data_IF_369404751045
#
_entry.id   IF_369404751045
#
_cell.length_a   1.000
_cell.length_b   1.000
_cell.length_c   1.000
_cell.angle_alpha   90.00
_cell.angle_beta   90.00
_cell.angle_gamma   90.00
#
_symmetry.space_group_name_H-M   'P 1'
#
loop_
_entity.id
_entity.type
_entity.pdbx_description
1 polymer ?
#
# COMPACT_ATOMS: atom_id res chain seq x y z
N UNK A 1 17.42 -47.15 32.16
CA UNK A 1 16.64 -47.33 33.35
C UNK A 1 16.18 -46.13 33.65
N UNK A 2 14.94 -45.59 33.27
CA UNK A 2 13.77 -46.13 32.47
C UNK A 2 13.10 -45.47 31.67
N UNK A 3 12.45 -45.78 30.52
CA UNK A 3 11.19 -45.42 28.90
C UNK A 3 10.20 -44.57 29.79
N UNK A 4 9.36 -43.55 29.57
CA UNK A 4 8.41 -44.28 28.62
C UNK A 4 8.54 -43.60 27.25
N UNK A 5 8.11 -44.05 26.02
CA UNK A 5 6.77 -45.15 25.70
C UNK A 5 5.37 -45.24 25.94
N UNK A 6 4.61 -45.20 25.01
CA UNK A 6 4.60 -45.09 23.41
C UNK A 6 2.45 -45.00 22.94
N UNK A 7 2.34 -44.87 21.90
CA UNK A 7 2.69 -43.97 20.64
C UNK A 7 1.57 -42.98 20.39
N UNK A 8 0.85 -43.22 18.80
CA UNK A 8 0.53 -42.14 18.00
C UNK A 8 -0.97 -42.30 17.69
N UNK A 9 -1.33 -41.06 16.86
CA UNK A 9 -2.93 -40.73 15.73
C UNK A 9 -2.66 -39.97 14.74
N UNK A 10 -2.13 -40.71 13.45
CA UNK A 10 -2.90 -40.16 11.96
C UNK A 10 -2.48 -38.94 11.66
N UNK A 11 -2.91 -38.55 10.50
CA UNK A 11 -1.56 -38.90 9.39
C UNK A 11 -1.73 -37.79 8.43
N UNK A 12 -0.47 -37.88 7.55
CA UNK A 12 -0.16 -37.44 6.06
C UNK A 12 -0.53 -36.07 5.79
N UNK A 13 0.43 -35.36 5.56
CA UNK A 13 0.63 -34.21 4.76
C UNK A 13 2.22 -34.07 4.34
N UNK A 14 2.97 -35.15 3.66
CA UNK A 14 3.93 -35.03 3.05
C UNK A 14 3.89 -34.52 1.71
N UNK A 15 5.52 -33.52 1.62
CA UNK A 15 5.46 -32.91 0.65
C UNK A 15 5.58 -33.73 -1.19
N UNK A 16 4.82 -33.25 -1.94
CA UNK A 16 5.38 -33.99 -2.98
C UNK A 16 6.47 -34.02 -3.64
N UNK A 17 7.82 -34.93 -3.48
CA UNK A 17 8.99 -34.66 -4.10
C UNK A 17 8.88 -35.08 -5.65
N UNK A 18 9.49 -34.31 -6.79
CA UNK A 18 9.47 -34.14 -8.07
C UNK A 18 10.20 -35.75 -8.27
N UNK A 19 9.58 -36.69 -9.51
CA UNK A 19 10.08 -37.97 -9.51
C UNK A 19 11.65 -37.33 -10.85
N UNK A 20 12.56 -38.42 -9.92
CA UNK A 20 13.55 -37.99 -10.75
C UNK A 20 13.45 -38.79 -12.33
N UNK A 21 14.31 -38.18 -13.46
CA UNK A 21 14.20 -38.62 -14.67
C UNK A 21 14.48 -40.06 -14.95
N UNK A 22 15.57 -40.40 -13.56
CA UNK A 22 15.95 -41.93 -13.84
C UNK A 22 15.35 -43.05 -13.37
N UNK A 23 14.36 -42.47 -12.76
CA UNK A 23 13.10 -43.54 -12.53
C UNK A 23 11.96 -43.22 -13.49
N UNK A 24 12.10 -42.72 -14.57
CA UNK A 24 11.09 -42.85 -16.02
C UNK A 24 11.42 -43.77 -16.18
N UNK A 25 12.24 -43.79 -17.23
CA UNK A 25 12.90 -44.61 -17.99
C UNK A 25 13.05 -45.92 -17.75
N UNK A 26 12.78 -46.64 -16.57
CA UNK A 26 12.81 -47.82 -15.95
C UNK A 26 11.34 -48.46 -15.93
N UNK A 27 10.23 -47.91 -16.46
CA UNK A 27 8.83 -48.24 -16.76
C UNK A 27 8.83 -49.27 -18.05
N UNK A 28 9.06 -50.45 -17.74
CA UNK A 28 8.95 -51.71 -19.38
C UNK A 28 7.99 -51.39 -19.66
N UNK A 29 7.54 -50.88 -20.57
CA UNK A 29 6.13 -51.44 -21.55
C UNK A 29 6.07 -52.35 -21.88
N UNK A 30 5.36 -53.17 -21.26
CA UNK A 30 5.08 -54.81 -21.68
C UNK A 30 4.18 -54.89 -22.61
N UNK A 31 3.94 -53.89 -23.67
CA UNK A 31 2.81 -54.20 -24.88
C UNK A 31 3.14 -53.91 -25.94
N UNK A 32 3.92 -54.54 -26.96
CA UNK A 32 4.23 -54.67 -28.24
C UNK A 32 4.13 -55.86 -29.30
N UNK A 33 2.85 -56.53 -29.98
CA UNK A 33 2.32 -57.27 -30.78
C UNK A 33 3.51 -57.29 -32.00
N UNK A 34 4.20 -58.48 -31.57
CA UNK A 34 4.88 -59.34 -32.71
C UNK A 34 4.87 -60.54 -33.26
N UNK A 35 3.78 -61.54 -33.80
CA UNK A 35 3.64 -62.54 -34.07
C UNK A 35 2.81 -62.58 -35.07
N UNK A 36 2.67 -62.14 -36.09
CA UNK A 36 2.14 -62.53 -37.46
C UNK A 36 2.96 -63.58 -38.85
N UNK A 37 4.84 -63.12 -38.74
CA UNK A 37 5.46 -63.66 -39.42
C UNK A 37 5.01 -65.24 -39.86
N UNK A 38 4.94 -65.90 -39.25
CA UNK A 38 4.68 -67.56 -38.95
C UNK A 38 3.82 -68.57 -40.15
N UNK A 39 2.78 -67.56 -39.59
CA UNK A 39 1.26 -68.57 -40.47
C UNK A 39 1.50 -68.88 -42.27
N UNK A 40 2.23 -67.52 -42.07
CA UNK A 40 2.60 -66.58 -44.36
C UNK A 40 3.14 -67.63 -44.62
N UNK A 41 4.45 -68.13 -43.95
CA UNK A 41 5.07 -69.42 -44.21
C UNK A 41 5.23 -70.48 -44.68
N UNK A 42 3.92 -71.14 -44.09
CA UNK A 42 3.79 -72.53 -43.99
C UNK A 42 2.48 -72.44 -45.78
N UNK A 43 2.22 -71.53 -45.54
CA UNK A 43 1.13 -71.28 -46.96
C UNK A 43 1.64 -70.98 -48.19
N UNK A 44 2.60 -70.16 -48.00
CA UNK A 44 3.86 -70.03 -49.53
C UNK A 44 4.36 -71.37 -50.02
N UNK A 45 4.57 -72.37 -48.81
CA UNK A 45 5.36 -74.11 -49.39
C UNK A 45 4.43 -74.66 -49.68
N UNK A 46 3.10 -74.50 -49.55
CA UNK A 46 1.87 -75.31 -50.08
C UNK A 46 1.46 -74.70 -51.37
N UNK A 47 1.57 -73.45 -51.58
CA UNK A 47 1.14 -72.73 -52.72
C UNK A 47 2.37 -73.47 -53.97
N UNK A 48 4.02 -73.55 -53.44
CA UNK A 48 4.54 -73.91 -54.43
C UNK A 48 4.37 -75.07 -55.01
N UNK A 49 4.64 -75.93 -53.89
CA UNK A 49 3.80 -77.68 -53.93
C UNK A 49 2.60 -77.84 -54.80
N UNK A 50 2.24 -77.43 -54.91
CA UNK A 50 0.56 -77.12 -56.09
C UNK A 50 1.16 -76.94 -57.13
N UNK A 51 1.67 -75.58 -57.64
CA UNK A 51 2.45 -75.21 -58.25
C UNK A 51 3.21 -76.31 -59.48
N UNK A 52 3.98 -77.07 -58.77
CA UNK A 52 5.00 -78.12 -59.16
C UNK A 52 4.14 -78.88 -59.75
N UNK A 53 2.75 -79.58 -59.12
CA UNK A 53 2.22 -80.52 -59.06
C UNK A 53 0.83 -80.23 -60.11
N UNK A 54 0.81 -79.18 -60.78
CA UNK A 54 0.02 -78.61 -62.12
C UNK A 54 0.81 -79.01 -63.08
N UNK A 55 2.64 -77.79 -63.04
CA UNK A 55 3.35 -77.90 -63.89
C UNK A 55 3.91 -79.69 -64.50
N UNK A 56 3.76 -80.61 -63.48
CA UNK A 56 4.14 -81.96 -63.58
C UNK A 56 2.71 -82.60 -64.15
N UNK A 57 1.94 -81.94 -64.93
CA UNK A 57 0.51 -82.60 -65.46
C UNK A 57 0.50 -82.14 -66.94
N UNK A 58 1.06 -81.16 -67.51
CA UNK A 58 1.73 -80.45 -68.50
C UNK A 58 1.85 -81.67 -69.60
N UNK A 59 0.95 -82.17 -70.47
CA UNK A 59 1.50 -83.53 -71.58
C UNK A 59 2.22 -82.59 -72.78
N UNK A 60 3.42 -83.26 -72.86
CA UNK A 60 4.19 -82.70 -73.94
C UNK A 60 3.65 -83.21 -75.40
N UNK A 61 3.53 -82.11 -75.72
CA UNK A 61 2.17 -82.83 -77.48
C UNK A 61 3.23 -82.12 -78.62
N UNK A 62 4.32 -82.83 -79.11
CA UNK A 62 4.89 -82.61 -80.80
C UNK A 62 4.50 -81.74 -81.70
N UNK A 63 5.96 -81.17 -82.56
CA UNK A 63 5.70 -80.16 -83.31
C UNK A 63 5.14 -80.33 -84.74
N UNK A 64 4.44 -79.73 -85.45
CA UNK A 64 3.43 -79.33 -86.17
C UNK A 64 3.24 -77.64 -86.76
N UNK A 65 3.01 -77.83 -87.93
CA UNK A 65 3.48 -76.99 -88.76
C UNK A 65 3.97 -75.26 -88.93
N UNK A 66 4.98 -75.15 -89.33
CA UNK A 66 5.61 -73.41 -88.93
C UNK A 66 4.56 -72.29 -89.35
N UNK A 67 3.72 -72.43 -90.03
CA UNK A 67 2.81 -71.62 -90.65
C UNK A 67 1.57 -71.01 -89.74
N UNK A 68 1.46 -71.97 -88.68
CA UNK A 68 1.02 -70.95 -87.39
C UNK A 68 1.48 -70.61 -86.13
N UNK A 69 2.56 -71.45 -85.98
CA UNK A 69 3.61 -70.87 -85.19
C UNK A 69 4.45 -69.62 -84.90
N UNK A 70 4.36 -68.78 -86.16
CA UNK A 70 4.80 -67.78 -86.09
C UNK A 70 4.04 -66.79 -85.64
N UNK A 71 2.98 -67.08 -85.92
CA UNK A 71 1.41 -65.55 -84.96
C UNK A 71 1.39 -66.31 -83.88
N UNK A 72 1.27 -67.29 -83.21
CA UNK A 72 1.16 -68.12 -81.70
C UNK A 72 2.36 -67.23 -81.14
N UNK A 73 3.59 -67.36 -81.81
CA UNK A 73 4.81 -66.45 -81.16
C UNK A 73 4.52 -65.32 -81.11
N UNK A 74 3.66 -65.05 -82.15
CA UNK A 74 3.98 -63.09 -82.21
C UNK A 74 2.65 -62.98 -81.26
N UNK A 75 2.01 -63.51 -80.44
CA UNK A 75 0.35 -63.20 -79.77
C UNK A 75 1.74 -63.42 -78.32
N UNK A 76 2.23 -64.29 -78.33
CA UNK A 76 3.11 -64.73 -77.11
C UNK A 76 3.81 -63.40 -76.56
N UNK A 77 5.17 -63.25 -77.78
CA UNK A 77 5.57 -62.17 -77.63
C UNK A 77 4.69 -60.38 -77.18
N UNK A 78 3.56 -60.47 -77.46
CA UNK A 78 2.86 -59.09 -77.22
C UNK A 78 2.36 -59.37 -76.29
N UNK A 79 1.74 -60.13 -75.63
CA UNK A 79 1.44 -60.61 -74.35
C UNK A 79 2.74 -60.81 -72.99
N UNK A 80 3.89 -61.07 -73.39
CA UNK A 80 4.71 -60.82 -72.52
C UNK A 80 5.63 -59.66 -72.64
N UNK A 81 5.40 -58.44 -73.59
CA UNK A 81 5.46 -57.30 -73.67
C UNK A 81 4.65 -56.36 -72.73
N UNK A 82 3.69 -56.98 -72.85
CA UNK A 82 2.21 -56.25 -72.04
C UNK A 82 2.04 -56.44 -70.64
N UNK A 83 2.78 -57.73 -69.98
CA UNK A 83 2.54 -58.26 -69.19
C UNK A 83 4.43 -57.23 -68.09
N UNK A 84 5.13 -56.97 -69.44
CA UNK A 84 6.50 -56.83 -68.67
C UNK A 84 6.44 -55.07 -68.05
N UNK A 85 5.46 -54.37 -69.57
CA UNK A 85 5.43 -53.09 -69.48
C UNK A 85 4.09 -52.73 -67.72
N UNK A 86 3.36 -53.85 -67.70
CA UNK A 86 2.76 -53.88 -66.55
C UNK A 86 3.13 -53.95 -65.30
N UNK A 87 4.32 -54.81 -64.92
CA UNK A 87 5.37 -55.10 -64.26
C UNK A 87 6.18 -53.70 -64.04
N UNK A 88 6.63 -53.19 -65.16
CA UNK A 88 7.50 -52.01 -64.76
C UNK A 88 6.36 -50.48 -63.85
N UNK A 89 5.41 -50.73 -65.05
CA UNK A 89 4.29 -49.41 -64.33
C UNK A 89 4.42 -49.53 -62.63
N UNK A 90 4.23 -51.04 -61.96
CA UNK A 90 3.87 -51.78 -60.97
C UNK A 90 4.85 -51.18 -59.94
N UNK A 91 5.99 -51.49 -60.73
CA UNK A 91 7.52 -51.59 -59.95
C UNK A 91 7.32 -49.68 -60.01
N UNK A 92 7.35 -48.68 -60.72
CA UNK A 92 7.01 -47.35 -60.99
C UNK A 92 6.47 -46.79 -59.96
N UNK A 93 5.03 -47.07 -59.62
CA UNK A 93 4.37 -47.02 -58.84
C UNK A 93 4.83 -47.30 -57.54
N UNK A 94 5.06 -48.75 -57.25
CA UNK A 94 5.61 -48.59 -55.40
C UNK A 94 6.94 -48.02 -55.25
N UNK A 95 8.06 -47.84 -56.33
CA UNK A 95 8.87 -47.02 -55.99
C UNK A 95 8.72 -45.61 -55.75
N UNK A 96 7.59 -44.58 -56.41
CA UNK A 96 6.91 -43.73 -56.31
C UNK A 96 6.51 -43.45 -54.91
N UNK A 97 5.42 -44.25 -54.38
CA UNK A 97 4.88 -44.64 -53.52
C UNK A 97 6.37 -44.57 -52.25
N UNK A 98 7.23 -45.58 -52.25
CA UNK A 98 8.72 -45.42 -51.34
C UNK A 98 8.99 -44.37 -51.16
N UNK A 99 9.23 -43.26 -52.31
CA UNK A 99 9.80 -42.02 -52.17
C UNK A 99 8.73 -40.93 -51.77
N UNK A 100 7.89 -41.82 -51.41
CA UNK A 100 6.62 -40.62 -51.08
C UNK A 100 6.66 -40.35 -49.69
N UNK A 101 6.65 -42.09 -48.81
CA UNK A 101 6.84 -42.02 -47.67
C UNK A 101 8.01 -41.98 -46.71
N UNK A 102 9.10 -42.20 -47.75
CA UNK A 102 10.71 -41.32 -47.06
C UNK A 102 10.83 -40.18 -46.79
N UNK A 103 9.97 -39.23 -47.98
CA UNK A 103 10.02 -37.59 -48.06
C UNK A 103 9.67 -37.36 -46.33
N UNK A 104 8.23 -38.27 -46.48
CA UNK A 104 7.55 -38.17 -44.75
C UNK A 104 7.76 -37.61 -43.54
N UNK A 105 9.14 -39.50 -44.21
CA UNK A 105 9.86 -39.73 -42.97
C UNK A 105 11.32 -38.60 -42.55
N UNK A 106 11.41 -37.74 -43.19
CA UNK A 106 12.89 -36.78 -43.40
C UNK A 106 12.06 -35.89 -43.04
N UNK A 107 11.06 -35.38 -43.72
CA UNK A 107 10.68 -33.70 -42.96
C UNK A 107 9.87 -33.96 -41.28
N UNK A 108 9.49 -35.26 -41.28
CA UNK A 108 9.34 -35.31 -39.54
C UNK A 108 10.31 -35.76 -38.71
N UNK A 109 11.56 -36.14 -39.44
CA UNK A 109 12.72 -36.34 -38.77
C UNK A 109 13.47 -34.84 -38.13
N UNK A 110 13.64 -34.24 -39.57
CA UNK A 110 13.79 -32.91 -39.35
C UNK A 110 13.40 -31.52 -38.67
N UNK A 111 11.69 -32.13 -38.82
CA UNK A 111 11.30 -31.45 -37.70
C UNK A 111 11.29 -31.80 -36.07
N UNK A 112 11.14 -32.67 -36.03
CA UNK A 112 11.72 -33.15 -34.26
C UNK A 112 13.28 -32.62 -34.32
N UNK A 113 14.50 -32.86 -35.08
CA UNK A 113 15.82 -31.80 -34.55
C UNK A 113 15.39 -30.98 -34.40
N UNK A 114 14.92 -30.03 -35.64
CA UNK A 114 14.70 -28.21 -34.68
C UNK A 114 13.79 -28.57 -33.71
N UNK A 115 12.99 -29.30 -33.35
CA UNK A 115 11.83 -29.09 -32.02
C UNK A 115 12.98 -29.58 -30.86
N UNK A 116 13.89 -29.98 -31.04
CA UNK A 116 14.86 -30.88 -30.13
C UNK A 116 16.23 -29.94 -30.08
N UNK A 117 16.45 -28.98 -30.88
CA UNK A 117 17.36 -28.19 -30.89
C UNK A 117 16.98 -26.68 -30.06
N UNK A 118 15.70 -26.28 -30.66
CA UNK A 118 15.19 -25.60 -30.29
C UNK A 118 14.50 -25.68 -28.51
N UNK A 119 14.12 -26.45 -28.51
CA UNK A 119 14.08 -27.04 -26.68
C UNK A 119 15.34 -27.05 -25.68
N UNK A 120 16.37 -27.32 -26.54
CA UNK A 120 18.14 -27.53 -26.10
C UNK A 120 18.48 -25.74 -25.72
N UNK A 121 17.91 -24.97 -26.57
CA UNK A 121 17.81 -23.04 -26.40
C UNK A 121 17.49 -22.69 -25.82
N UNK A 122 16.30 -23.31 -25.85
CA UNK A 122 15.17 -22.57 -24.60
C UNK A 122 15.91 -22.60 -23.26
N UNK A 123 15.87 -24.10 -23.28
CA UNK A 123 16.69 -24.56 -21.88
C UNK A 123 18.09 -23.97 -21.52
N UNK A 124 18.79 -23.49 -22.35
CA UNK A 124 20.00 -22.95 -22.13
C UNK A 124 20.07 -21.17 -21.90
N UNK A 125 18.93 -20.61 -22.37
CA UNK A 125 18.23 -19.55 -21.75
C UNK A 125 17.46 -19.33 -20.52
N UNK A 126 17.03 -19.39 -20.40
CA UNK A 126 16.06 -20.20 -19.01
C UNK A 126 17.68 -20.86 -18.11
N UNK A 127 18.66 -21.33 -18.20
CA UNK A 127 19.56 -21.67 -17.21
C UNK A 127 20.02 -19.91 -17.11
N UNK A 128 20.54 -19.80 -18.14
CA UNK A 128 21.42 -18.15 -18.01
C UNK A 128 20.45 -16.92 -17.60
N UNK A 129 19.13 -17.15 -17.45
CA UNK A 129 17.98 -15.90 -16.93
C UNK A 129 18.11 -16.62 -14.97
N UNK A 130 17.82 -17.81 -14.68
CA UNK A 130 17.57 -17.92 -13.41
C UNK A 130 19.33 -18.00 -12.47
N UNK A 131 20.39 -18.27 -13.25
CA UNK A 131 21.73 -18.07 -12.82
C UNK A 131 21.76 -16.26 -12.77
N UNK A 132 21.73 -15.21 -13.61
CA UNK A 132 21.94 -14.20 -13.23
C UNK A 132 21.14 -13.63 -12.09
N UNK A 133 19.50 -14.11 -12.28
CA UNK A 133 18.48 -13.95 -11.17
C UNK A 133 19.29 -14.23 -9.67
N UNK A 134 19.72 -15.29 -9.63
CA UNK A 134 19.94 -15.83 -8.55
C UNK A 134 21.76 -15.14 -7.90
N UNK A 135 22.29 -14.36 -9.08
CA UNK A 135 23.56 -13.93 -8.60
C UNK A 135 23.19 -12.38 -8.41
N UNK A 136 21.92 -12.11 -8.78
CA UNK A 136 21.43 -11.08 -8.44
C UNK A 136 20.59 -10.44 -7.03
N UNK A 137 19.74 -11.54 -6.41
CA UNK A 137 19.60 -12.01 -4.95
C UNK A 137 20.23 -12.09 -4.32
N UNK A 138 21.71 -12.62 -4.28
CA UNK A 138 22.69 -12.73 -3.78
C UNK A 138 23.17 -11.46 -3.42
N UNK A 139 23.89 -10.48 -4.79
CA UNK A 139 24.03 -9.43 -4.12
C UNK A 139 23.37 -7.82 -3.59
N UNK A 140 21.53 -8.43 -3.90
CA UNK A 140 20.32 -7.61 -2.81
C UNK A 140 20.35 -8.50 -1.36
N UNK A 141 20.53 -9.34 -0.96
CA UNK A 141 20.60 -9.91 0.56
C UNK A 141 21.85 -9.29 0.66
N UNK A 142 22.96 -9.61 0.54
CA UNK A 142 24.19 -8.76 0.67
C UNK A 142 24.34 -7.44 1.16
N UNK A 143 23.31 -6.33 0.29
CA UNK A 143 23.02 -5.44 0.33
C UNK A 143 22.07 -4.66 1.20
N UNK A 144 21.08 -5.87 1.71
CA UNK A 144 20.57 -5.69 2.74
C UNK A 144 20.96 -5.94 4.39
N UNK A 145 21.81 -7.29 4.34
CA UNK A 145 22.21 -7.26 5.32
C UNK A 145 23.13 -6.39 5.70
N UNK A 146 24.41 -5.57 4.78
CA UNK A 146 24.66 -4.70 4.94
C UNK A 146 24.58 -2.87 5.95
N UNK A 147 22.81 -2.83 4.90
CA UNK A 147 22.15 -1.81 5.50
C UNK A 147 21.73 -2.17 7.17
N UNK A 148 21.06 -3.26 7.26
CA UNK A 148 20.80 -3.91 8.48
C UNK A 148 21.92 -3.73 9.80
N UNK A 149 22.90 -3.72 9.41
CA UNK A 149 24.23 -3.69 10.29
C UNK A 149 24.12 -1.82 10.39
N UNK A 150 24.25 -0.93 9.53
CA UNK A 150 24.11 0.32 10.02
C UNK A 150 23.38 0.74 10.87
N UNK A 151 21.72 0.21 10.45
CA UNK A 151 20.82 0.60 10.90
C UNK A 151 20.90 0.01 12.59
N UNK A 152 21.21 -0.70 12.93
CA UNK A 152 21.57 -1.22 14.45
C UNK A 152 23.20 -0.41 15.11
N UNK A 153 23.88 -0.03 14.23
CA UNK A 153 24.67 0.76 14.72
C UNK A 153 24.14 2.11 15.21
N UNK A 154 23.22 2.52 14.29
CA UNK A 154 22.69 4.05 14.55
C UNK A 154 21.47 4.07 15.69
N UNK A 155 20.88 2.88 15.94
CA UNK A 155 19.70 2.13 16.73
C UNK A 155 20.63 2.28 18.05
N UNK A 156 21.79 1.67 17.94
CA UNK A 156 22.99 1.91 19.01
C UNK A 156 23.34 3.17 19.72
N UNK A 157 23.87 4.38 18.59
CA UNK A 157 23.95 5.12 19.12
C UNK A 157 22.74 6.68 19.83
N UNK A 158 21.85 6.30 18.98
CA UNK A 158 20.40 7.10 19.41
C UNK A 158 20.36 6.26 21.13
N UNK A 159 19.89 4.74 21.10
CA UNK A 159 19.65 4.54 22.83
C UNK A 159 21.07 5.21 23.74
N UNK A 160 22.25 4.93 23.34
CA UNK A 160 23.34 6.38 24.22
C UNK A 160 23.10 7.98 24.19
N UNK A 161 22.37 8.27 23.40
CA UNK A 161 22.00 9.97 23.23
C UNK A 161 20.46 9.73 23.92
N UNK A 162 19.97 9.26 23.92
CA UNK A 162 18.48 8.95 24.57
C UNK A 162 18.93 8.61 26.30
N UNK A 163 19.86 7.86 26.47
CA UNK A 163 20.12 8.03 28.09
C UNK A 163 20.90 9.00 28.98
N UNK A 164 21.81 9.91 27.94
CA UNK A 164 22.71 10.55 27.74
C UNK A 164 21.65 12.37 28.56
N UNK A 165 20.37 12.20 27.07
CA UNK A 165 19.82 13.23 27.47
C UNK A 165 18.67 13.18 28.81
N UNK A 166 18.90 11.79 28.90
CA UNK A 166 17.52 11.58 30.41
C UNK A 166 18.68 11.56 31.58
N UNK A 167 19.90 11.61 31.44
CA UNK A 167 20.89 12.01 33.11
C UNK A 167 20.98 13.32 32.68
N UNK A 168 20.94 14.53 32.01
CA UNK A 168 21.14 15.92 31.43
C UNK A 168 19.47 16.20 32.13
N UNK A 169 18.45 15.99 31.93
CA UNK A 169 17.19 15.85 31.99
C UNK A 169 17.07 15.86 33.72
N UNK A 170 18.04 14.77 34.11
CA UNK A 170 17.77 14.88 35.72
C UNK A 170 18.59 15.43 36.44
N UNK A 171 19.94 16.28 36.36
CA UNK A 171 20.58 16.61 36.90
C UNK A 171 20.03 17.85 36.41
N UNK A 172 19.27 18.72 35.73
CA UNK A 172 18.38 19.57 35.53
C UNK A 172 17.76 20.06 36.93
N UNK A 173 16.63 19.26 36.49
CA UNK A 173 15.73 18.55 37.63
C UNK A 173 16.22 18.98 39.30
N UNK A 174 17.27 18.28 39.51
CA UNK A 174 17.42 18.32 40.12
C UNK A 174 18.61 20.02 40.58
N UNK A 175 19.06 20.65 39.99
CA UNK A 175 19.63 21.32 40.04
C UNK A 175 18.25 22.60 40.34
N UNK A 176 17.01 22.88 39.15
CA UNK A 176 16.00 23.43 39.72
C UNK A 176 15.59 23.26 40.94
N UNK A 177 15.57 22.16 41.51
CA UNK A 177 15.03 21.59 43.26
C UNK A 177 16.01 22.28 44.04
N UNK A 178 17.40 22.33 44.05
CA UNK A 178 17.91 23.21 44.68
C UNK A 178 18.54 25.33 44.76
N UNK A 179 17.66 25.03 43.41
CA UNK A 179 17.49 26.80 42.82
C UNK A 179 16.32 26.91 43.71
N UNK A 180 15.18 26.36 43.67
CA UNK A 180 14.52 26.32 44.36
C UNK A 180 14.26 26.48 45.71
N UNK A 181 15.32 25.80 46.42
CA UNK A 181 14.49 25.53 48.16
C UNK A 181 15.72 26.93 48.73
N UNK A 182 17.19 27.01 47.65
CA UNK A 182 17.73 28.00 48.50
C UNK A 182 16.50 29.10 47.94
N UNK A 183 16.01 30.00 47.37
CA UNK A 183 14.91 30.65 47.16
C UNK A 183 13.76 30.59 48.00
N UNK A 184 13.47 29.78 48.39
CA UNK A 184 12.33 29.95 49.42
C UNK A 184 13.32 29.85 50.59
N UNK A 185 14.41 29.64 51.02
CA UNK A 185 15.55 29.71 51.88
C UNK A 185 15.61 31.51 52.27
N UNK A 186 16.01 31.99 51.01
CA UNK A 186 15.98 33.30 50.82
C UNK A 186 14.58 34.30 51.09
N UNK A 187 13.67 33.91 50.35
CA UNK A 187 12.74 34.54 51.27
C UNK A 187 12.03 34.72 52.55
N UNK A 188 12.34 33.29 53.04
CA UNK A 188 12.16 33.45 54.29
C UNK A 188 12.88 34.25 55.49
N UNK A 189 14.50 34.62 54.91
CA UNK A 189 14.93 35.17 55.49
C UNK A 189 14.86 36.46 55.17
N UNK A 190 14.22 36.62 53.99
CA UNK A 190 13.72 38.46 53.71
C UNK A 190 12.26 38.81 54.82
N UNK A 191 10.93 38.01 55.06
CA UNK A 191 10.22 38.06 55.68
C UNK A 191 10.53 38.17 57.42
N UNK A 192 11.61 37.47 57.81
CA UNK A 192 12.27 37.74 59.11
C UNK A 192 12.57 38.88 59.27
N UNK A 193 13.56 39.42 58.67
CA UNK A 193 13.71 40.96 58.37
C UNK A 193 13.15 41.79 58.13
N UNK A 194 11.53 41.67 57.69
CA UNK A 194 10.54 42.47 57.29
C UNK A 194 9.78 42.73 58.73
N UNK A 195 9.51 41.53 59.13
CA UNK A 195 8.80 41.55 60.38
C UNK A 195 9.72 42.47 61.58
N UNK A 196 10.97 42.26 61.95
CA UNK A 196 11.87 43.06 62.62
C UNK A 196 12.04 44.61 62.15
N UNK A 197 12.13 44.69 60.83
CA UNK A 197 12.05 45.94 60.27
C UNK A 197 10.20 46.67 60.79
N UNK A 198 9.22 46.09 60.51
CA UNK A 198 8.00 46.46 61.21
C UNK A 198 7.66 46.69 62.55
N UNK A 199 8.25 45.62 63.88
CA UNK A 199 8.56 45.66 64.91
C UNK A 199 9.10 47.08 65.64
N UNK A 200 10.12 47.43 64.74
CA UNK A 200 11.00 48.06 64.89
C UNK A 200 10.15 49.85 64.47
N UNK A 201 10.09 49.89 63.40
CA UNK A 201 8.84 50.71 62.76
C UNK A 201 7.56 51.02 63.88
N UNK A 202 7.26 50.24 64.36
CA UNK A 202 6.42 49.85 65.51
C UNK A 202 6.94 50.94 66.85
N UNK A 203 7.28 50.46 67.30
CA UNK A 203 8.18 50.61 68.41
C UNK A 203 8.77 52.77 68.44
N UNK A 204 9.41 53.05 66.84
CA UNK A 204 9.60 54.19 66.40
C UNK A 204 7.95 54.86 66.66
N UNK A 205 7.28 54.35 66.04
CA UNK A 205 5.81 55.56 66.48
C UNK A 205 5.58 55.46 67.25
N UNK A 206 5.74 54.48 68.64
CA UNK A 206 4.90 54.85 70.01
C UNK A 206 6.12 56.13 70.43
N UNK A 207 7.32 55.66 70.31
CA UNK A 207 8.53 56.43 71.17
C UNK A 207 8.15 58.11 70.19
N UNK A 208 7.70 58.55 68.91
CA UNK A 208 7.76 59.29 68.27
C UNK A 208 6.05 60.27 68.61
N UNK A 209 4.92 59.29 68.95
CA UNK A 209 3.63 59.52 69.99
C UNK A 209 4.17 59.56 71.39
N UNK A 210 4.81 59.38 71.95
CA UNK A 210 5.39 59.40 73.15
C UNK A 210 5.49 60.76 73.32
N UNK A 211 7.22 60.82 73.14
CA UNK A 211 7.77 62.37 72.70
C UNK A 211 7.08 63.64 72.14
N UNK A 212 5.16 63.82 71.80
CA UNK A 212 4.48 64.53 71.49
C UNK A 212 3.47 64.34 72.59
N UNK A 213 2.65 63.91 73.32
CA UNK A 213 2.21 63.76 74.26
C UNK A 213 2.72 64.09 75.51
N UNK A 214 4.09 64.19 75.64
CA UNK A 214 5.11 64.58 76.57
C UNK A 214 4.89 66.71 76.73
N UNK A 215 5.28 66.94 75.86
CA UNK A 215 5.20 68.57 75.24
C UNK A 215 4.03 69.15 75.17
N UNK A 216 2.49 68.16 75.66
CA UNK A 216 1.24 68.43 75.77
C UNK A 216 1.03 68.49 76.85
N UNK A 217 0.94 67.40 77.45
CA UNK A 217 0.91 67.21 78.82
C UNK A 217 1.81 68.18 80.11
N UNK A 218 3.00 68.43 79.82
CA UNK A 218 3.53 69.45 80.14
C UNK A 218 3.04 70.79 79.49
N UNK A 219 2.39 71.08 78.92
CA UNK A 219 1.94 71.99 78.49
C UNK A 219 0.18 72.50 79.26
N UNK A 220 -0.20 71.35 80.44
CA UNK A 220 -1.69 70.99 80.07
C UNK A 220 -1.19 71.40 81.67
N UNK A 221 -0.19 71.05 82.53
CA UNK A 221 0.27 70.99 83.77
C UNK A 221 0.15 72.64 83.77
N UNK A 222 1.84 73.52 83.16
CA UNK A 222 1.65 74.78 82.77
C UNK A 222 0.19 75.22 82.70
N UNK A 223 -0.42 74.82 82.24
CA UNK A 223 -2.25 75.52 82.09
C UNK A 223 -3.38 75.50 82.96
N UNK A 224 -2.73 74.98 84.17
CA UNK A 224 -3.33 74.92 85.71
C UNK A 224 -3.16 76.17 86.65
N UNK A 225 -2.16 77.15 86.23
CA UNK A 225 -1.96 78.76 86.61
C UNK A 225 -2.31 79.64 85.18
N UNK A 226 -3.07 80.90 85.91
CA UNK A 226 -3.51 81.74 84.52
C UNK A 226 -4.21 81.46 83.98
N UNK A 227 -5.32 82.37 83.46
CA UNK A 227 -6.28 82.89 82.55
C UNK A 227 -5.75 84.34 82.31
N UNK A 228 -6.77 84.76 80.70
CA UNK A 228 -6.61 86.35 80.43
C UNK A 228 -4.89 86.84 79.94
N UNK A 229 -4.48 87.46 78.99
CA UNK A 229 -6.19 88.22 77.94
C UNK A 229 -5.27 88.63 76.91
N UNK A 230 -5.77 89.56 76.00
CA UNK A 230 -5.96 89.85 74.59
C UNK A 230 -4.63 90.30 73.88
N UNK A 231 -4.65 90.43 72.07
CA UNK A 231 -5.20 90.48 71.13
C UNK A 231 -4.33 91.02 69.76
N UNK A 232 -4.95 90.50 68.68
CA UNK A 232 -4.69 91.40 67.33
C UNK A 232 -3.32 91.04 67.44
N UNK A 233 -2.87 91.41 65.45
CA UNK A 233 -3.57 91.76 64.27
C UNK A 233 -3.05 92.00 62.83
N UNK A 234 -2.92 91.60 61.78
CA UNK A 234 -2.12 91.99 60.33
C UNK A 234 -1.11 91.63 60.56
N UNK A 235 -0.52 91.64 58.87
CA UNK A 235 -0.47 91.79 57.83
C UNK A 235 0.11 90.40 56.76
N UNK A 236 -0.52 89.81 55.86
CA UNK A 236 -0.18 89.65 54.62
C UNK A 236 1.29 89.93 54.16
N UNK A 237 1.84 88.79 53.76
CA UNK A 237 2.28 89.02 52.11
C UNK A 237 2.92 87.37 51.40
N UNK A 238 2.47 86.85 50.10
CA UNK A 238 3.05 86.75 48.88
C UNK A 238 4.47 85.81 48.72
N UNK A 239 3.60 84.32 48.25
CA UNK A 239 4.16 83.64 46.98
C UNK A 239 6.11 83.09 46.88
N UNK A 240 6.20 81.82 46.05
CA UNK A 240 5.56 81.33 44.96
C UNK A 240 5.25 79.95 44.82
N UNK A 241 4.54 79.17 44.31
CA UNK A 241 5.18 78.05 43.11
C UNK A 241 5.70 76.97 43.46
N UNK A 242 5.63 75.69 43.16
CA UNK A 242 4.96 75.24 41.92
C UNK A 242 3.44 74.13 41.88
N UNK A 243 3.38 73.84 40.98
CA UNK A 243 1.98 73.28 40.56
C UNK A 243 2.48 72.03 40.10
N UNK A 244 1.76 71.07 39.26
CA UNK A 244 1.15 70.05 38.33
C UNK A 244 2.38 69.25 37.94
N UNK A 245 2.18 68.31 36.97
CA UNK A 245 1.19 67.09 37.08
C UNK A 245 1.52 65.82 36.57
N UNK A 246 1.14 64.77 36.30
CA UNK A 246 0.31 63.83 35.02
C UNK A 246 1.56 62.51 34.84
N UNK A 247 0.53 61.29 34.74
CA UNK A 247 0.91 60.63 33.73
C UNK A 247 -0.31 60.95 32.62
N UNK A 248 0.09 60.49 31.67
CA UNK A 248 0.18 59.12 30.87
C UNK A 248 0.74 59.07 29.43
N UNK A 249 0.48 57.51 29.33
CA UNK A 249 0.66 56.93 27.80
C UNK A 249 1.73 57.05 27.27
N UNK A 250 1.70 55.55 26.46
CA UNK A 250 2.17 55.13 25.36
C UNK A 250 2.39 55.82 23.91
N UNK A 251 3.88 55.89 23.15
CA UNK A 251 3.82 55.61 21.65
C UNK A 251 5.47 55.16 21.72
N UNK A 252 6.22 54.10 20.76
CA UNK A 252 5.29 53.33 19.37
C UNK A 252 5.66 55.07 17.98
N UNK A 253 7.39 54.45 17.30
CA UNK A 253 7.92 55.54 16.18
C UNK A 253 8.91 55.01 17.06
N UNK A 254 10.09 54.47 16.54
CA UNK A 254 10.54 53.94 15.33
C UNK A 254 11.49 54.78 14.05
N UNK A 255 12.61 55.22 14.69
CA UNK A 255 13.17 55.49 13.17
C UNK A 255 14.94 55.11 13.64
N UNK A 256 15.71 55.00 12.27
CA UNK A 256 17.20 54.78 12.37
C UNK A 256 17.37 55.52 10.87
N UNK A 257 18.49 56.21 10.73
CA UNK A 257 20.10 55.33 11.15
C UNK A 257 21.26 56.10 11.71
N UNK A 258 22.57 55.77 11.93
CA UNK A 258 23.30 55.75 10.83
C UNK A 258 24.56 55.78 11.70
N UNK A 259 24.87 54.15 11.65
CA UNK A 259 26.09 53.42 10.34
C UNK A 259 27.82 54.16 10.34
N UNK A 260 28.87 53.32 10.72
CA UNK A 260 30.11 52.86 10.42
C UNK A 260 30.79 51.89 10.36
N UNK A 261 31.80 51.59 9.12
CA UNK A 261 32.02 50.10 9.14
C UNK A 261 33.50 49.99 8.74
N UNK A 262 33.66 48.69 9.29
CA UNK A 262 35.05 48.14 8.97
C UNK A 262 34.81 46.47 9.04
N UNK A 263 34.53 45.65 7.53
CA UNK A 263 35.62 45.61 6.36
C UNK A 263 36.64 44.46 6.49
N UNK A 264 37.03 43.59 5.60
CA UNK A 264 37.37 42.53 5.15
C UNK A 264 37.34 41.21 6.22
N UNK A 265 37.22 40.01 5.30
CA UNK A 265 37.19 40.09 3.83
C UNK A 265 36.84 38.76 3.41
N UNK A 266 36.46 38.29 1.95
CA UNK A 266 36.68 37.51 1.30
C UNK A 266 35.59 35.85 1.44
N UNK A 267 34.81 35.85 0.34
CA UNK A 267 34.32 34.45 -0.56
C UNK A 267 33.69 32.94 0.16
N UNK A 268 32.57 32.68 -0.53
CA UNK A 268 32.08 32.79 -1.58
C UNK A 268 30.71 32.58 -1.87
N UNK A 269 30.55 32.31 -3.43
CA UNK A 269 29.47 32.60 -4.25
C UNK A 269 27.82 31.22 -4.09
N UNK A 270 27.06 31.87 -4.40
CA UNK A 270 26.42 31.56 -5.16
C UNK A 270 24.69 32.83 -5.00
N UNK A 271 24.30 32.52 -6.05
CA UNK A 271 22.77 33.29 -6.62
C UNK A 271 21.61 32.46 -6.81
N UNK A 272 20.76 33.03 -6.46
CA UNK A 272 19.39 32.98 -7.18
C UNK A 272 18.08 33.89 -6.87
N UNK A 273 17.37 34.49 -7.68
CA UNK A 273 16.43 35.35 -7.64
C UNK A 273 14.94 35.28 -6.90
N UNK A 274 14.44 36.00 -5.85
CA UNK A 274 13.08 36.16 -5.57
C UNK A 274 11.93 35.69 -5.37
N UNK A 275 11.17 36.21 -4.28
CA UNK A 275 9.53 36.33 -4.28
C UNK A 275 8.44 35.16 -4.46
N UNK A 276 8.12 34.63 -3.33
CA UNK A 276 6.76 35.36 -3.43
C UNK A 276 5.64 34.95 -2.08
N UNK A 277 5.45 36.06 -1.14
CA UNK A 277 4.32 36.47 -0.22
C UNK A 277 4.00 35.39 0.68
N UNK A 278 3.91 35.60 1.71
CA UNK A 278 3.49 34.67 2.97
C UNK A 278 1.71 34.14 2.96
N UNK A 279 1.73 33.29 3.23
CA UNK A 279 0.36 32.97 3.22
C UNK A 279 0.05 32.52 5.24
N UNK A 280 -0.68 33.52 5.26
CA UNK A 280 -1.26 33.65 7.06
C UNK A 280 -2.36 32.75 7.73
N UNK A 281 -2.18 31.77 8.49
CA UNK A 281 -2.85 30.72 8.85
C UNK A 281 -3.61 31.11 10.29
N UNK A 282 -5.03 31.17 9.61
CA UNK A 282 -5.89 31.95 10.92
C UNK A 282 -6.30 30.77 11.43
N UNK A 283 -5.77 30.97 13.05
CA UNK A 283 -5.97 30.16 14.09
C UNK A 283 -7.40 30.69 14.69
N UNK A 284 -8.59 29.28 14.18
CA UNK A 284 -9.94 29.25 14.90
C UNK A 284 -9.55 28.71 16.78
N UNK A 285 -9.69 29.40 17.36
CA UNK A 285 -9.99 29.34 18.55
C UNK A 285 -11.63 28.58 19.25
N UNK A 286 -11.64 27.48 19.15
CA UNK A 286 -12.87 26.98 19.83
C UNK A 286 -13.46 27.06 21.00
N UNK A 287 -13.80 27.79 21.59
CA UNK A 287 -14.27 27.85 23.23
C UNK A 287 -15.65 27.16 23.26
N UNK A 288 -15.76 25.89 23.96
CA UNK A 288 -16.69 25.45 24.38
C UNK A 288 -16.40 24.65 25.78
N UNK A 289 -16.35 25.22 26.63
CA UNK A 289 -16.03 25.29 27.91
C UNK A 289 -17.76 24.36 28.69
N UNK A 290 -17.98 24.00 29.53
CA UNK A 290 -18.91 23.84 30.42
C UNK A 290 -20.39 23.51 30.13
N UNK A 291 -20.24 22.23 29.89
CA UNK A 291 -21.34 21.21 30.12
C UNK A 291 -20.82 19.98 30.95
N UNK A 292 -21.58 19.62 32.26
CA UNK A 292 -21.23 18.82 33.56
C UNK A 292 -22.28 17.75 33.98
N UNK A 293 -22.23 16.74 33.16
CA UNK A 293 -23.45 16.16 33.83
C UNK A 293 -22.95 14.59 33.85
N UNK A 294 -23.00 14.46 35.89
CA UNK A 294 -22.36 13.06 36.69
C UNK A 294 -22.63 12.08 36.63
N UNK A 295 -22.09 11.07 35.97
CA UNK A 295 -22.54 9.75 35.77
C UNK A 295 -21.48 8.72 35.56
N UNK A 296 -21.40 7.57 36.84
CA UNK A 296 -20.46 6.63 36.60
C UNK A 296 -20.48 5.13 35.87
N UNK A 297 -19.44 6.48 34.39
CA UNK A 297 -19.04 5.53 33.52
C UNK A 297 -17.56 4.82 33.19
N UNK A 298 -17.13 3.27 33.26
CA UNK A 298 -16.14 3.00 33.07
C UNK A 298 -15.08 3.79 32.05
N UNK A 299 -14.32 4.77 32.40
CA UNK A 299 -13.38 5.36 31.87
C UNK A 299 -12.36 4.37 31.41
N UNK A 300 -12.59 3.86 30.34
CA UNK A 300 -11.09 2.81 29.52
C UNK A 300 -10.25 4.50 29.27
N UNK A 301 -8.88 4.47 30.12
CA UNK A 301 -8.44 4.96 29.90
C UNK A 301 -7.56 5.12 27.97
N UNK A 302 -8.16 5.28 26.94
CA UNK A 302 -7.47 5.31 25.70
C UNK A 302 -6.09 5.78 25.82
N UNK A 303 -5.27 5.00 25.60
CA UNK A 303 -3.61 5.63 26.03
C UNK A 303 -3.62 6.58 24.97
N UNK A 304 -3.05 7.87 24.89
CA UNK A 304 -2.66 9.36 24.09
C UNK A 304 -1.77 8.19 22.74
N UNK A 305 -2.35 7.94 21.94
CA UNK A 305 -1.32 7.70 20.83
C UNK A 305 -0.06 8.60 20.99
N UNK A 306 0.96 8.18 20.43
CA UNK A 306 2.06 8.17 19.90
C UNK A 306 2.00 9.59 19.00
N UNK A 307 1.78 10.93 19.01
CA UNK A 307 1.47 11.35 18.10
C UNK A 307 2.51 11.16 16.59
N UNK A 308 3.33 10.48 16.77
CA UNK A 308 4.39 9.86 15.41
C UNK A 308 3.46 8.78 14.82
N UNK A 309 3.07 7.98 15.92
CA UNK A 309 1.88 7.00 15.37
C UNK A 309 0.78 7.46 14.94
N UNK A 310 0.05 8.49 14.86
CA UNK A 310 -1.14 8.92 14.71
C UNK A 310 -0.46 9.84 13.48
N UNK A 311 0.74 10.55 12.96
CA UNK A 311 1.36 11.34 11.99
C UNK A 311 1.39 9.94 10.75
N UNK A 312 2.27 8.98 10.81
CA UNK A 312 2.62 7.36 10.77
C UNK A 312 1.02 7.07 9.81
N UNK A 313 -0.11 6.81 10.56
CA UNK A 313 -1.47 6.49 10.17
C UNK A 313 -2.08 7.33 9.14
N UNK A 314 -1.96 8.51 9.37
CA UNK A 314 -2.31 9.70 8.38
C UNK A 314 -1.67 9.68 7.15
N UNK A 315 -0.21 9.29 7.20
CA UNK A 315 0.23 9.22 6.00
C UNK A 315 0.33 8.03 5.00
N UNK A 316 -0.49 6.41 5.73
CA UNK A 316 -0.39 5.51 5.58
C UNK A 316 -1.94 5.38 4.95
N UNK A 317 -2.92 6.16 5.11
CA UNK A 317 -4.47 6.94 4.87
C UNK A 317 -4.25 7.48 3.61
N UNK A 318 -3.43 8.42 3.71
CA UNK A 318 -3.09 9.29 2.79
C UNK A 318 -2.84 8.84 1.48
N UNK A 319 -1.63 7.56 1.66
CA UNK A 319 -1.17 6.60 0.63
C UNK A 319 -2.05 5.54 0.04
N UNK A 320 -2.99 5.06 0.55
CA UNK A 320 -4.17 4.29 0.41
C UNK A 320 -4.89 5.13 -0.29
N UNK A 321 -5.30 6.12 -0.12
CA UNK A 321 -6.45 7.35 -0.98
C UNK A 321 -5.52 7.97 -2.27
N UNK A 322 -4.18 7.90 -1.97
CA UNK A 322 -3.65 8.13 -3.69
C UNK A 322 -3.54 6.77 -4.54
N UNK A 323 -3.54 5.47 -3.98
CA UNK A 323 -3.41 4.78 -4.68
C UNK A 323 -4.98 4.02 -5.16
N UNK A 324 -6.01 4.52 -4.49
CA UNK A 324 -7.32 4.51 -4.97
C UNK A 324 -7.76 5.68 -6.26
N UNK A 325 -7.64 6.68 -5.95
CA UNK A 325 -7.73 7.55 -7.04
C UNK A 325 -6.73 7.26 -8.24
N UNK A 326 -5.43 6.91 -8.14
CA UNK A 326 -5.05 6.42 -9.26
C UNK A 326 -5.59 4.74 -9.69
N UNK A 327 -5.88 4.27 -9.28
CA UNK A 327 -6.86 3.07 -9.41
C UNK A 327 -8.07 3.92 -10.44
N UNK A 328 -8.90 4.39 -9.60
CA UNK A 328 -9.72 4.76 -10.54
C UNK A 328 -9.72 5.48 -11.96
N UNK A 329 -8.81 6.54 -11.49
CA UNK A 329 -8.20 6.67 -12.87
C UNK A 329 -8.30 6.23 -13.95
N UNK A 330 -7.29 4.60 -13.61
CA UNK A 330 -6.89 3.80 -15.10
C UNK A 330 -8.28 2.97 -14.95
N UNK A 331 -8.94 2.59 -13.94
CA UNK A 331 -10.22 2.49 -14.89
C UNK A 331 -11.30 3.39 -15.89
N UNK A 332 -11.29 4.31 -15.50
CA UNK A 332 -11.73 5.42 -16.24
C UNK A 332 -11.15 5.36 -17.69
N UNK A 333 -9.32 5.13 -17.48
CA UNK A 333 -8.69 5.46 -18.95
C UNK A 333 -9.27 4.20 -19.94
N UNK A 334 -9.36 3.02 -19.31
CA UNK A 334 -10.16 1.62 -19.84
C UNK A 334 -11.43 1.67 -19.93
N UNK A 335 -11.97 3.14 -19.40
CA UNK A 335 -13.72 2.72 -20.08
C UNK A 335 -14.71 1.51 -19.04
N UNK A 336 -13.71 1.09 -17.93
CA UNK A 336 -14.54 0.03 -17.22
C UNK A 336 -14.89 0.69 -15.96
N UNK A 337 -15.08 2.14 -15.72
CA UNK A 337 -15.57 2.70 -14.32
C UNK A 337 -17.29 2.41 -14.05
N UNK A 338 -17.38 2.09 -13.33
CA UNK A 338 -18.70 1.96 -13.37
C UNK A 338 -19.77 3.10 -13.54
N UNK A 339 -19.44 4.43 -13.72
CA UNK A 339 -20.31 5.17 -14.76
C UNK A 339 -19.93 4.89 -15.76
N UNK A 340 -19.39 4.55 -16.92
CA UNK A 340 -19.16 4.04 -18.23
C UNK A 340 -19.61 2.48 -18.65
N UNK A 341 -19.88 1.91 -17.46
CA UNK A 341 -21.02 0.85 -17.51
C UNK A 341 -22.45 0.85 -17.36
N UNK A 342 -22.45 1.37 -16.84
CA UNK A 342 -23.80 2.19 -16.67
C UNK A 342 -24.12 2.81 -18.05
N UNK A 343 -23.50 3.59 -18.85
CA UNK A 343 -23.89 4.56 -19.90
C UNK A 343 -23.77 3.56 -20.63
N UNK A 344 -23.01 2.52 -20.82
CA UNK A 344 -23.20 1.32 -22.02
C UNK A 344 -24.19 0.51 -22.10
N UNK A 345 -24.70 0.55 -20.44
CA UNK A 345 -26.18 -0.50 -20.67
C UNK A 345 -27.27 0.26 -20.66
N UNK A 346 -27.32 1.87 -20.91
CA UNK A 346 -28.06 2.60 -21.46
C UNK A 346 -29.11 3.04 -19.95
N UNK A 347 -28.46 2.89 -18.47
CA UNK A 347 -29.02 3.11 -17.37
C UNK A 347 -28.13 3.89 -16.61
N UNK A 348 -29.31 5.10 -16.21
CA UNK A 348 -27.72 6.01 -15.68
C UNK A 348 -27.46 5.79 -13.78
N UNK A 349 -25.85 6.45 -13.71
CA UNK A 349 -25.60 5.71 -12.65
C UNK A 349 -25.35 7.10 -11.88
N UNK A 350 -25.70 6.89 -10.83
CA UNK A 350 -25.86 7.48 -9.11
C UNK A 350 -24.85 7.25 -8.52
N UNK A 351 -24.06 8.01 -8.34
CA UNK A 351 -22.67 7.54 -7.17
C UNK A 351 -23.23 7.99 -6.02
N UNK A 352 -24.32 8.63 -5.10
CA UNK A 352 -24.53 8.56 -4.21
C UNK A 352 -26.10 8.40 -3.88
N UNK A 353 -26.31 7.57 -3.43
CA UNK A 353 -28.03 7.46 -3.68
C UNK A 353 -28.80 7.71 -2.94
N UNK A 354 -28.17 7.98 -1.57
CA UNK A 354 -28.61 9.01 -0.02
C UNK A 354 -28.63 10.32 -0.84
N UNK A 355 -27.82 10.71 -1.58
CA UNK A 355 -27.92 12.29 -2.28
C UNK A 355 -28.51 12.50 -2.89
N UNK A 356 -28.63 11.71 -4.05
CA UNK A 356 -29.96 11.41 -4.91
C UNK A 356 -31.46 11.44 -4.54
N UNK A 357 -31.38 10.77 -3.36
CA UNK A 357 -32.90 10.50 -3.12
C UNK A 357 -32.81 11.47 -2.41
N UNK A 358 -32.34 12.51 -1.67
CA UNK A 358 -32.40 13.95 -0.82
C UNK A 358 -32.77 15.28 -1.70
N UNK A 359 -31.87 15.25 -2.78
CA UNK A 359 -32.10 16.22 -4.22
C UNK A 359 -33.26 15.89 -4.62
N UNK A 360 -34.11 14.58 -5.20
CA UNK A 360 -35.07 14.14 -6.07
C UNK A 360 -36.02 14.82 -4.83
N UNK A 361 -36.20 14.21 -3.55
CA UNK A 361 -37.17 15.10 -2.67
C UNK A 361 -37.52 16.10 -2.53
N UNK A 362 -35.95 17.01 -2.29
CA UNK A 362 -36.29 18.48 -2.14
C UNK A 362 -36.94 18.98 -3.28
N UNK A 363 -36.73 19.12 -4.74
CA UNK A 363 -37.13 19.13 -6.11
C UNK A 363 -38.77 18.68 -5.98
N UNK A 364 -39.45 17.18 -5.89
CA UNK A 364 -40.77 16.73 -5.59
C UNK A 364 -41.30 17.80 -4.62
N UNK A 365 -40.84 18.46 -3.34
CA UNK A 365 -41.51 18.66 -2.62
C UNK A 365 -41.70 20.58 -2.94
N UNK A 366 -41.22 21.27 -3.94
CA UNK A 366 -40.62 22.70 -4.51
C UNK A 366 -41.86 22.66 -5.65
N UNK A 367 -42.12 21.22 -6.21
CA UNK A 367 -43.28 21.19 -7.27
C UNK A 367 -44.30 21.08 -7.24
N UNK A 368 -44.80 21.27 -5.83
CA UNK A 368 -45.76 20.54 -5.02
C UNK A 368 -46.95 21.66 -4.26
N UNK A 369 -46.02 23.32 -3.65
CA UNK A 369 -46.94 24.14 -3.11
C UNK A 369 -47.46 25.10 -4.83
N UNK A 370 -47.68 24.85 -5.97
CA UNK A 370 -47.66 25.72 -6.96
C UNK A 370 -49.31 25.35 -7.31
N UNK A 371 -49.50 24.10 -7.59
CA UNK A 371 -50.92 24.07 -8.27
C UNK A 371 -52.24 23.61 -6.91
N UNK A 372 -52.94 24.36 -6.32
CA UNK A 372 -54.11 24.27 -5.66
C UNK A 372 -55.09 24.72 -6.65
N UNK A 373 -55.68 24.41 -7.94
CA UNK A 373 -56.84 24.78 -8.41
C UNK A 373 -57.52 24.02 -9.91
N UNK A 374 -58.83 23.47 -9.90
CA UNK A 374 -59.41 22.76 -11.32
C UNK A 374 -59.21 21.43 -11.52
N UNK A 375 -60.01 20.66 -11.53
CA UNK A 375 -60.65 19.61 -12.34
C UNK A 375 -60.15 18.97 -13.12
N UNK A 376 -60.25 17.59 -13.26
CA UNK A 376 -61.03 16.99 -14.59
C UNK A 376 -59.96 16.68 -15.40
N UNK A 377 -59.40 16.07 -16.05
CA UNK A 377 -59.87 14.21 -16.76
C UNK A 377 -58.96 13.40 -16.66
N UNK A 378 -59.75 12.14 -16.61
CA UNK A 378 -59.32 11.01 -17.44
C UNK A 378 -58.01 9.65 -16.98
N UNK A 379 -58.52 9.11 -15.80
CA UNK A 379 -57.69 7.58 -15.80
C UNK A 379 -57.25 7.20 -17.32
N UNK A 380 -56.68 6.08 -17.60
CA UNK A 380 -56.50 5.25 -16.67
C UNK A 380 -55.37 4.38 -15.84
N UNK A 381 -55.21 3.28 -15.00
CA UNK A 381 -54.72 2.29 -14.40
C UNK A 381 -53.60 1.47 -15.38
N UNK A 382 -52.77 1.04 -14.77
CA UNK A 382 -51.95 -0.54 -15.67
C UNK A 382 -51.11 -1.17 -14.63
N UNK A 383 -51.71 -1.79 -14.09
CA UNK A 383 -51.06 -3.18 -13.68
C UNK A 383 -49.83 -3.15 -13.27
N UNK A 384 -49.74 -3.89 -11.54
CA UNK A 384 -48.66 -3.72 -11.32
C UNK A 384 -47.41 -5.17 -11.71
N UNK A 385 -47.86 -5.86 -12.14
CA UNK A 385 -47.40 -7.29 -12.73
C UNK A 385 -45.87 -7.00 -12.86
N UNK A 386 -44.94 -6.44 -13.00
CA UNK A 386 -43.92 -6.35 -14.00
C UNK A 386 -42.74 -6.35 -12.76
N UNK A 387 -42.70 -6.12 -11.07
CA UNK A 387 -41.57 -6.07 -10.22
C UNK A 387 -41.44 -7.15 -9.61
N UNK A 388 -42.67 -7.88 -9.40
CA UNK A 388 -42.52 -9.23 -8.51
C UNK A 388 -41.25 -10.17 -9.65
N UNK A 389 -41.51 -9.93 -11.37
CA UNK A 389 -40.49 -11.22 -11.74
C UNK A 389 -38.60 -10.63 -11.76
N UNK A 390 -37.95 -9.46 -11.40
CA UNK A 390 -37.43 -9.39 -11.43
C UNK A 390 -36.55 -9.83 -9.81
N UNK A 391 -37.40 -9.76 -8.96
CA UNK A 391 -36.95 -10.61 -7.88
C UNK A 391 -36.79 -11.89 -7.61
N UNK A 392 -37.21 -12.63 -8.37
CA UNK A 392 -37.19 -14.22 -8.10
C UNK A 392 -35.75 -14.71 -9.35
N UNK A 393 -35.55 -14.25 -10.20
CA UNK A 393 -34.13 -14.72 -10.80
C UNK A 393 -32.94 -14.47 -10.37
N UNK A 394 -33.34 -13.35 -9.15
CA UNK A 394 -31.47 -12.35 -8.39
C UNK A 394 -31.26 -13.69 -6.95
N UNK A 395 -32.51 -14.67 -6.98
CA UNK A 395 -32.50 -15.45 -5.61
C UNK A 395 -31.51 -17.15 -6.48
N UNK A 396 -31.28 -17.39 -7.33
CA UNK A 396 -30.76 -18.23 -8.09
C UNK A 396 -28.95 -18.53 -7.99
N UNK A 397 -28.49 -17.27 -8.00
CA UNK A 397 -27.88 -17.04 -8.42
C UNK A 397 -26.49 -17.17 -6.87
N UNK A 398 -26.83 -17.44 -6.10
CA UNK A 398 -26.06 -17.88 -4.38
C UNK A 398 -26.28 -19.45 -3.99
N UNK A 399 -25.98 -19.81 -5.10
CA UNK A 399 -26.08 -21.71 -4.63
C UNK A 399 -24.86 -21.55 -3.89
N UNK A 400 -24.39 -22.36 -2.99
CA UNK A 400 -23.46 -22.72 -1.79
C UNK A 400 -22.42 -23.56 -3.01
N UNK A 401 -21.12 -23.70 -2.95
CA UNK A 401 -20.38 -24.62 -2.65
C UNK A 401 -19.27 -24.71 -1.15
N UNK A 402 -19.25 -26.06 -0.67
CA UNK A 402 -17.96 -26.22 0.75
C UNK A 402 -17.29 -27.13 -0.83
#
# INVERSE_FOLDING_TARGET
MDTPSLQPSSPLKAPLLPTSPERINQQKIIHSPLSSDLHQKQSEVQAKIALINSLSRSPAQNPMPQSSTTTSALQRAILGREEAESALARAASQLSEAQSRERRISERLESLLEELQATKERQVHERMIFEKEARKSRKEAFRASSNLVKVQEELRLAKGEIKSLKDEVRSEREAKGKANQEAFERAYALAGLTEELEALKGRLRSFESDNRSDPLEAREKDKCGDADDERGTFTDKDTPSLTTPRRPKRSAGDDSPVRDSKIADLSLSQDDETSSKKARLSRRISNKENQDPNGPEESEVIPTKDPRTEVEWERDLRIKAEDMVHFLKMECQFKRCSCRLAELQGVHYVHDTDWDKRYNKEHYLLDHDGDRNCNDKLLPELSTEQQDSMHRERTIATGKLV
#
